data_IF_806847885569
#
_entry.id   IF_806847885569
#
_cell.length_a   1.000
_cell.length_b   1.000
_cell.length_c   1.000
_cell.angle_alpha   90.00
_cell.angle_beta   90.00
_cell.angle_gamma   90.00
#
_symmetry.space_group_name_H-M   'P 1'
#
loop_
_entity.id
_entity.type
_entity.pdbx_description
1 polymer ?
#
# COMPACT_ATOMS: atom_id res chain seq x y z
N UNK A 1 -5.64 14.75 17.44
CA UNK A 1 -4.89 14.33 16.75
C UNK A 1 -5.70 13.50 15.86
N UNK A 2 -5.33 13.42 14.36
CA UNK A 2 -5.93 12.25 13.61
C UNK A 2 -5.66 11.07 13.45
N UNK A 3 -6.66 10.24 13.66
CA UNK A 3 -5.76 8.60 13.51
C UNK A 3 -5.90 8.64 12.03
N UNK A 4 -4.90 7.80 11.86
CA UNK A 4 -4.39 7.14 10.45
C UNK A 4 -5.42 6.41 10.05
N UNK A 5 -5.73 5.84 8.79
CA UNK A 5 -7.13 4.92 8.40
C UNK A 5 -5.26 3.72 8.15
N UNK A 6 -6.21 2.66 7.64
CA UNK A 6 -4.94 1.45 7.40
C UNK A 6 -5.26 1.92 6.56
N UNK A 7 -5.63 2.29 4.92
CA UNK A 7 -4.94 3.04 3.53
C UNK A 7 -4.42 3.69 3.91
N UNK A 8 -4.24 4.88 4.37
CA UNK A 8 -2.74 5.72 4.43
C UNK A 8 -1.68 5.53 4.82
N UNK A 9 -2.29 4.34 6.07
CA UNK A 9 -1.08 3.49 6.20
C UNK A 9 -0.20 2.73 5.32
N UNK A 10 -1.12 2.28 4.39
CA UNK A 10 -0.25 1.38 3.50
C UNK A 10 -0.07 2.20 2.58
N UNK A 11 -0.40 3.03 2.07
CA UNK A 11 -0.20 4.03 0.93
C UNK A 11 1.46 4.70 1.47
N UNK A 12 1.03 5.37 2.36
CA UNK A 12 2.54 6.00 3.49
C UNK A 12 3.54 5.04 2.97
N UNK A 13 3.40 3.88 4.03
CA UNK A 13 4.67 3.01 4.04
C UNK A 13 4.94 3.09 2.74
N UNK A 14 4.49 2.77 1.38
CA UNK A 14 4.71 2.11 0.45
C UNK A 14 5.93 3.35 -0.36
N UNK A 15 4.71 4.47 -0.14
CA UNK A 15 5.53 6.00 -0.91
C UNK A 15 6.48 6.11 -0.24
N UNK A 16 6.98 5.87 1.11
CA UNK A 16 8.32 6.34 1.43
C UNK A 16 9.10 5.39 1.53
N UNK A 17 9.10 4.01 1.56
CA UNK A 17 10.18 3.13 0.51
C UNK A 17 10.08 3.38 -0.90
N UNK A 18 9.30 4.23 -1.50
CA UNK A 18 9.46 4.40 -2.97
C UNK A 18 8.95 2.80 -3.61
N UNK A 19 8.05 2.15 -3.17
CA UNK A 19 7.53 1.08 -4.01
C UNK A 19 6.37 1.64 -4.70
N UNK A 20 7.02 1.76 -5.86
CA UNK A 20 6.46 2.28 -6.77
C UNK A 20 7.05 1.74 -8.69
N UNK A 21 6.35 0.97 -9.37
CA UNK A 21 6.19 1.11 -10.09
C UNK A 21 7.23 -0.51 -10.41
N UNK A 22 8.21 -0.48 -10.37
CA UNK A 22 9.04 -1.65 -10.75
C UNK A 22 9.71 -2.36 -9.46
N UNK A 23 9.29 -1.52 -8.32
CA UNK A 23 9.99 -2.23 -6.89
C UNK A 23 8.31 -2.35 -6.45
N UNK A 24 8.63 -3.65 -6.11
CA UNK A 24 7.21 -4.65 -5.05
C UNK A 24 7.44 -4.65 -3.57
N UNK A 25 6.63 -4.94 -3.36
CA UNK A 25 6.75 -5.27 -1.72
C UNK A 25 5.47 -6.27 -1.15
N UNK A 26 6.38 -7.19 -0.64
CA UNK A 26 5.26 -8.15 -0.16
C UNK A 26 4.25 -8.01 0.81
N UNK A 27 3.01 -9.04 1.37
CA UNK A 27 1.95 -8.61 2.08
C UNK A 27 2.41 -9.11 3.36
N UNK A 28 3.68 -9.88 3.75
CA UNK A 28 4.12 -9.86 5.18
C UNK A 28 4.89 -8.38 5.69
N UNK A 29 5.85 -7.87 4.47
CA UNK A 29 6.37 -6.60 4.41
C UNK A 29 5.78 -5.27 5.02
N UNK A 30 4.48 -5.27 3.93
CA UNK A 30 3.12 -4.44 4.52
C UNK A 30 2.94 -4.57 5.95
N UNK A 31 3.03 -6.06 6.12
CA UNK A 31 1.81 -6.02 7.76
C UNK A 31 2.94 -5.72 9.08
N UNK A 32 4.67 -5.60 8.87
CA UNK A 32 5.60 -5.15 9.42
C UNK A 32 5.51 -3.69 10.45
N UNK A 33 5.39 -3.59 11.42
CA UNK A 33 5.30 -2.11 11.86
C UNK A 33 3.82 -1.69 11.88
N UNK A 34 2.31 -2.82 11.38
CA UNK A 34 0.67 -2.70 12.04
C UNK A 34 0.73 -3.41 13.39
N UNK A 35 -0.19 -2.58 13.87
CA UNK A 35 -0.64 -3.40 14.90
C UNK A 35 -1.74 -4.45 15.03
N UNK A 36 -0.79 -5.98 16.22
CA UNK A 36 -1.12 -7.28 15.08
C UNK A 36 -3.10 -7.27 15.55
N UNK A 37 -4.34 -6.42 15.99
CA UNK A 37 -5.01 -6.22 15.39
C UNK A 37 -6.03 -5.79 14.68
N UNK A 38 -4.87 -5.14 13.35
CA UNK A 38 -5.24 -4.61 12.93
C UNK A 38 -4.52 -5.36 11.08
N UNK A 39 -4.03 -6.28 11.44
CA UNK A 39 -3.72 -7.59 10.49
C UNK A 39 -4.52 -7.62 9.38
N UNK A 40 -5.36 -8.41 10.08
CA UNK A 40 -6.39 -8.83 8.91
C UNK A 40 -7.26 -8.00 8.13
N UNK A 41 -7.21 -6.50 8.45
CA UNK A 41 -7.84 -5.44 7.70
C UNK A 41 -6.63 -5.02 6.49
N UNK A 42 -5.49 -5.25 6.79
CA UNK A 42 -4.49 -5.08 5.80
C UNK A 42 -4.48 -5.26 4.61
N UNK A 43 -4.50 -6.42 4.38
CA UNK A 43 -5.20 -7.34 3.33
C UNK A 43 -6.59 -6.78 2.64
N UNK A 44 -7.45 -7.10 3.83
CA UNK A 44 -8.90 -6.34 2.91
C UNK A 44 -8.39 -5.37 2.88
N UNK A 45 -8.00 -3.99 2.38
CA UNK A 45 -7.84 -2.78 2.44
C UNK A 45 -7.08 -2.65 1.23
N UNK A 46 -5.73 -3.97 1.55
CA UNK A 46 -4.77 -4.06 0.21
C UNK A 46 -5.77 -4.29 -1.05
N UNK A 47 -6.66 -5.04 -0.99
CA UNK A 47 -7.58 -5.63 -2.15
C UNK A 47 -8.59 -4.51 -2.77
N UNK A 48 -9.16 -3.78 -1.69
CA UNK A 48 -9.68 -2.47 -2.24
C UNK A 48 -8.71 -1.55 -2.84
N UNK A 49 -7.54 -1.34 -2.30
CA UNK A 49 -6.75 -0.30 -2.70
C UNK A 49 -6.41 -0.81 -4.36
N UNK A 50 -6.25 -2.16 -4.76
CA UNK A 50 -5.80 -3.00 -5.84
C UNK A 50 -6.96 -2.77 -6.63
N UNK A 51 -7.88 -2.67 -6.38
CA UNK A 51 -9.68 -2.14 -7.27
C UNK A 51 -9.73 -1.11 -7.63
N UNK A 52 -9.11 0.04 -6.62
CA UNK A 52 -9.28 1.40 -7.03
C UNK A 52 -8.11 1.55 -7.79
N UNK A 53 -7.00 0.93 -8.17
CA UNK A 53 -5.92 1.24 -9.47
C UNK A 53 -4.70 1.84 -8.69
N UNK A 54 -5.14 2.40 -7.14
CA UNK A 54 -4.10 3.33 -6.55
C UNK A 54 -2.81 1.91 -6.39
N UNK A 55 -2.94 0.47 -6.34
CA UNK A 55 -1.68 -0.25 -6.13
C UNK A 55 -2.02 -1.56 -7.44
N UNK A 56 -0.78 -1.64 -8.06
CA UNK A 56 -0.89 -3.05 -9.06
C UNK A 56 -0.16 -4.41 -8.40
N UNK A 57 -0.91 -5.00 -8.10
CA UNK A 57 -0.33 -6.65 -8.05
C UNK A 57 0.72 -7.29 -9.05
N UNK A 58 1.70 -7.74 -8.77
CA UNK A 58 2.60 -8.64 -9.18
C UNK A 58 2.85 -10.06 -8.60
N UNK A 59 2.43 -10.86 -9.71
CA UNK A 59 2.40 -12.14 -9.52
C UNK A 59 4.22 -12.90 -9.22
N UNK A 60 4.84 -13.26 -8.60
CA UNK A 60 5.98 -13.78 -8.87
C UNK A 60 5.91 -15.63 -8.34
N UNK A 61 7.00 -15.99 -8.45
CA UNK A 61 7.17 -17.37 -7.86
C UNK A 61 7.09 -17.47 -6.71
N UNK A 62 7.31 -16.40 -5.83
CA UNK A 62 7.56 -16.34 -4.22
C UNK A 62 6.02 -16.05 -3.58
N UNK A 63 5.43 -15.85 -4.56
CA UNK A 63 3.86 -15.00 -4.35
C UNK A 63 3.16 -13.69 -4.59
N UNK A 64 2.13 -13.11 -4.01
CA UNK A 64 1.92 -11.97 -4.78
C UNK A 64 2.92 -11.12 -3.87
N UNK A 65 3.08 -9.85 -4.90
CA UNK A 65 3.53 -8.65 -4.16
C UNK A 65 2.90 -7.42 -4.89
N UNK A 66 3.40 -6.14 -4.23
CA UNK A 66 2.28 -4.89 -4.69
C UNK A 66 3.43 -3.67 -4.96
N UNK A 67 2.76 -2.21 -5.84
CA UNK A 67 3.39 -1.73 -6.20
C UNK A 67 2.71 -0.64 -6.03
N UNK A 68 3.10 0.73 -5.77
CA UNK A 68 2.19 1.84 -5.87
C UNK A 68 1.98 1.86 -8.06
N UNK A 69 0.56 2.28 -8.38
CA UNK A 69 0.70 2.30 -9.47
C UNK A 69 0.88 3.75 -9.80
N UNK A 70 1.97 4.24 -10.73
CA UNK A 70 2.76 5.14 -11.02
C UNK A 70 2.24 6.06 -11.76
N UNK A 71 0.82 5.67 -12.35
CA UNK A 71 -0.07 6.75 -12.99
C UNK A 71 -1.02 7.37 -12.22
N UNK A 72 -1.13 7.11 -10.77
CA UNK A 72 -1.67 7.40 -10.06
C UNK A 72 -1.13 8.36 -8.29
N UNK A 73 0.13 8.26 -8.98
CA UNK A 73 0.83 8.98 -7.76
C UNK A 73 0.32 10.15 -7.09
N UNK A 74 -0.16 11.11 -8.34
CA UNK A 74 -0.57 12.42 -7.94
C UNK A 74 -1.76 12.61 -7.01
N UNK A 75 -3.03 11.11 -7.32
CA UNK A 75 -4.31 10.90 -6.18
C UNK A 75 -3.50 10.45 -5.05
N UNK A 76 -2.21 9.35 -5.02
CA UNK A 76 -1.79 9.14 -3.70
C UNK A 76 -1.18 10.10 -2.79
N UNK A 77 -0.64 10.97 -3.96
CA UNK A 77 0.05 12.12 -2.74
C UNK A 77 -1.00 12.96 -2.14
N UNK A 78 -2.24 13.24 -3.16
CA UNK A 78 -3.16 13.54 -1.96
C UNK A 78 -3.49 13.47 -1.23
N UNK A 79 -4.30 12.21 -1.27
CA UNK A 79 -4.98 10.92 0.19
C UNK A 79 -3.56 11.51 1.36
N UNK A 80 -2.55 11.66 0.89
CA UNK A 80 -1.37 11.50 2.20
C UNK A 80 -1.27 12.79 2.13
N UNK A 81 -1.62 14.06 1.84
CA UNK A 81 -1.78 15.15 2.28
C UNK A 81 -0.08 15.80 2.21
N UNK A 82 0.09 15.13 0.57
CA UNK A 82 2.03 15.56 0.80
C UNK A 82 2.14 16.21 -0.46
N UNK A 83 3.12 17.10 -0.24
CA UNK A 83 2.99 18.42 -1.93
C UNK A 83 4.39 18.07 -2.28
#
# INVERSE_FOLDING_TARGET
MVKQTISAFILEKMYRNRVIGGRHISLEDLRTGCPSHERGNIERTLKKLVKENLIVQHPTSYGMQYALNPQRIDEIMKILNIR
#
